data_IF_592651075201
#
_entry.id   IF_592651075201
#
_cell.length_a   1.000
_cell.length_b   1.000
_cell.length_c   1.000
_cell.angle_alpha   90.00
_cell.angle_beta   90.00
_cell.angle_gamma   90.00
#
_symmetry.space_group_name_H-M   'P 1'
#
loop_
_entity.id
_entity.type
_entity.pdbx_description
1 polymer ?
#
# COMPACT_ATOMS: atom_id res chain seq x y z
N UNK A 1 -64.57 5.25 4.86
CA UNK A 1 -63.31 5.89 5.38
C UNK A 1 -62.47 4.19 4.66
N UNK A 2 -61.23 4.55 3.41
CA UNK A 2 -60.87 3.66 2.98
C UNK A 2 -59.61 3.70 3.66
N UNK A 3 -58.80 2.12 4.18
CA UNK A 3 -57.40 2.20 4.79
C UNK A 3 -56.85 1.76 3.40
N UNK A 4 -55.32 3.17 2.72
CA UNK A 4 -54.57 2.59 1.82
C UNK A 4 -53.49 1.94 2.47
N UNK A 5 -53.14 0.77 1.68
CA UNK A 5 -51.59 -0.15 1.97
C UNK A 5 -50.37 0.26 1.78
N UNK A 6 -49.54 0.41 2.89
CA UNK A 6 -48.25 0.64 2.60
C UNK A 6 -47.67 0.18 1.60
N UNK A 7 -47.04 0.52 0.65
CA UNK A 7 -45.82 0.18 -0.13
C UNK A 7 -44.43 -0.26 0.50
N UNK A 8 -43.94 -1.30 0.40
CA UNK A 8 -42.50 -1.35 1.04
C UNK A 8 -41.84 -0.88 -0.45
N UNK A 9 -40.58 0.28 -0.17
CA UNK A 9 -39.60 0.51 -0.75
C UNK A 9 -38.62 -0.61 -0.66
N UNK A 10 -38.40 -1.25 -1.71
CA UNK A 10 -37.37 -2.06 -1.95
C UNK A 10 -36.28 -1.72 -3.00
N UNK A 11 -35.26 -0.74 -2.37
CA UNK A 11 -34.15 -0.11 -3.28
C UNK A 11 -32.59 -0.86 -3.04
N UNK A 12 -33.09 -1.47 -4.12
CA UNK A 12 -31.67 -2.21 -5.19
C UNK A 12 -30.95 -0.91 -5.74
N UNK A 13 -29.54 -1.13 -5.82
CA UNK A 13 -28.89 -0.37 -6.65
C UNK A 13 -29.19 0.37 -8.14
N UNK A 14 -29.57 1.35 -8.01
CA UNK A 14 -29.60 2.03 -9.23
C UNK A 14 -28.77 2.44 -9.86
N UNK A 15 -28.09 1.77 -11.38
CA UNK A 15 -27.57 1.59 -12.12
C UNK A 15 -27.56 2.98 -12.68
N UNK A 16 -27.11 4.18 -12.88
CA UNK A 16 -27.68 5.10 -13.00
C UNK A 16 -26.97 5.19 -14.69
N UNK A 17 -27.73 5.32 -15.64
CA UNK A 17 -27.97 5.15 -17.35
C UNK A 17 -27.88 6.57 -17.34
N UNK A 18 -26.09 7.17 -17.65
CA UNK A 18 -26.41 8.50 -18.51
C UNK A 18 -26.62 8.75 -20.00
N UNK A 19 -27.90 9.02 -20.43
CA UNK A 19 -28.11 8.50 -21.71
C UNK A 19 -27.55 10.31 -22.32
N UNK A 20 -27.04 10.60 -22.43
CA UNK A 20 -26.16 11.77 -23.58
C UNK A 20 -27.23 11.95 -24.60
N UNK A 21 -28.23 12.82 -24.93
CA UNK A 21 -28.97 12.70 -26.15
C UNK A 21 -28.37 14.02 -26.94
N UNK A 22 -27.90 13.48 -27.79
CA UNK A 22 -27.25 14.59 -29.03
C UNK A 22 -27.84 14.06 -30.21
N UNK A 23 -28.62 15.06 -30.72
CA UNK A 23 -29.43 15.50 -32.33
C UNK A 23 -29.05 14.54 -33.21
N UNK A 24 -29.53 13.35 -33.55
CA UNK A 24 -29.57 12.54 -34.78
C UNK A 24 -30.05 13.70 -35.85
N UNK A 25 -29.49 13.96 -36.64
CA UNK A 25 -29.51 14.64 -38.19
C UNK A 25 -29.88 12.87 -39.00
N UNK A 26 -31.20 12.88 -39.09
CA UNK A 26 -31.29 12.00 -39.81
C UNK A 26 -31.78 12.24 -40.98
N UNK A 27 -29.92 11.29 -41.76
CA UNK A 27 -30.33 11.14 -43.26
C UNK A 27 -31.24 9.80 -43.69
N UNK A 28 -32.09 9.79 -43.93
CA UNK A 28 -33.21 8.87 -44.82
C UNK A 28 -32.49 8.49 -45.67
N UNK A 29 -32.13 7.04 -45.28
CA UNK A 29 -31.56 5.78 -46.19
C UNK A 29 -31.76 4.68 -45.39
N UNK A 30 -32.32 3.73 -45.06
CA UNK A 30 -32.79 2.35 -44.47
C UNK A 30 -31.63 2.18 -43.32
N UNK A 31 -31.20 2.61 -42.57
CA UNK A 31 -29.84 1.43 -42.19
C UNK A 31 -30.51 1.89 -40.26
N UNK A 32 -30.73 0.71 -39.78
CA UNK A 32 -30.19 0.43 -38.60
C UNK A 32 -29.26 0.96 -38.20
N UNK A 33 -29.89 1.98 -36.69
CA UNK A 33 -29.21 2.82 -36.13
C UNK A 33 -27.87 2.09 -35.24
N UNK A 34 -26.64 2.05 -34.94
CA UNK A 34 -25.77 1.66 -34.12
C UNK A 34 -26.26 2.24 -32.62
N UNK A 35 -26.03 1.88 -31.34
CA UNK A 35 -26.29 2.29 -30.27
C UNK A 35 -24.68 1.88 -29.71
N UNK A 36 -24.15 3.29 -29.29
CA UNK A 36 -23.08 2.93 -28.93
C UNK A 36 -23.34 2.68 -27.16
N UNK A 37 -22.81 1.87 -26.70
CA UNK A 37 -22.24 1.53 -25.02
C UNK A 37 -21.33 1.76 -24.51
N UNK A 38 -20.58 2.92 -23.72
CA UNK A 38 -19.35 2.32 -22.80
C UNK A 38 -19.49 1.80 -21.72
N UNK A 39 -18.72 1.12 -21.01
CA UNK A 39 -18.49 0.72 -19.58
C UNK A 39 -17.29 1.28 -19.21
N UNK A 40 -16.95 2.36 -18.11
CA UNK A 40 -15.87 2.60 -17.56
C UNK A 40 -15.43 4.37 -18.26
N UNK A 41 -13.86 4.29 -18.30
CA UNK A 41 -13.73 6.20 -18.36
C UNK A 41 -13.43 6.11 -19.58
N UNK A 42 -13.70 4.73 -20.62
CA UNK A 42 -13.20 5.07 -22.20
C UNK A 42 -15.02 5.11 -22.88
N UNK A 43 -15.19 6.34 -23.78
CA UNK A 43 -16.46 6.55 -24.55
C UNK A 43 -16.48 6.40 -25.86
N UNK A 44 -17.34 5.48 -27.01
CA UNK A 44 -17.31 5.37 -28.44
C UNK A 44 -17.59 6.84 -28.47
N UNK A 45 -16.88 7.87 -29.62
CA UNK A 45 -17.33 9.16 -29.91
C UNK A 45 -17.69 9.56 -30.56
N UNK A 46 -17.66 8.58 -31.92
CA UNK A 46 -18.67 8.02 -33.06
C UNK A 46 -18.49 7.05 -33.67
N UNK A 47 -19.27 6.64 -34.28
CA UNK A 47 -19.39 5.28 -35.29
C UNK A 47 -19.63 5.92 -36.87
N UNK A 48 -18.83 6.18 -37.69
CA UNK A 48 -18.88 6.39 -39.13
C UNK A 48 -18.68 4.80 -39.94
N UNK A 49 -19.82 4.90 -40.59
CA UNK A 49 -20.33 3.92 -41.81
C UNK A 49 -20.42 4.04 -43.06
N UNK A 50 -19.26 3.42 -44.10
CA UNK A 50 -18.38 4.02 -45.13
C UNK A 50 -19.02 2.63 -45.92
N UNK A 51 -19.62 2.81 -47.37
CA UNK A 51 -19.56 1.24 -48.46
C UNK A 51 -18.14 1.32 -48.48
N UNK A 52 -18.05 -0.05 -48.78
CA UNK A 52 -16.88 -0.66 -49.20
C UNK A 52 -16.58 -0.50 -50.74
N UNK A 53 -15.69 0.44 -51.37
CA UNK A 53 -15.40 0.66 -52.93
C UNK A 53 -15.08 -0.82 -53.44
N UNK A 54 -16.73 -1.24 -54.80
CA UNK A 54 -16.63 -2.15 -55.11
C UNK A 54 -17.62 -3.68 -54.62
N UNK A 55 -18.16 -3.62 -53.56
CA UNK A 55 -18.80 -4.29 -52.68
C UNK A 55 -20.26 -3.59 -52.09
N UNK A 56 -20.74 -3.57 -52.81
CA UNK A 56 -22.36 -2.68 -52.54
C UNK A 56 -23.12 -3.39 -51.21
N UNK A 57 -22.76 -4.84 -50.92
CA UNK A 57 -22.99 -5.65 -49.61
C UNK A 57 -22.28 -5.56 -48.24
N UNK A 58 -21.15 -5.12 -48.41
CA UNK A 58 -19.91 -5.14 -47.45
C UNK A 58 -19.74 -3.43 -46.86
N UNK A 59 -19.65 -2.62 -45.39
CA UNK A 59 -19.69 -1.80 -45.11
C UNK A 59 -18.32 -1.80 -44.21
N UNK A 60 -17.55 -0.59 -44.19
CA UNK A 60 -16.38 -0.13 -43.36
C UNK A 60 -17.30 0.35 -42.41
N UNK A 61 -17.17 0.25 -40.92
CA UNK A 61 -17.76 0.50 -39.94
C UNK A 61 -16.28 0.56 -39.14
N UNK A 62 -16.32 2.18 -38.63
CA UNK A 62 -15.26 3.08 -38.42
C UNK A 62 -15.78 3.50 -36.73
N UNK A 63 -14.67 3.32 -35.55
CA UNK A 63 -15.28 3.19 -34.24
C UNK A 63 -14.10 4.71 -33.89
N UNK A 64 -14.90 5.64 -33.68
CA UNK A 64 -13.75 6.80 -32.74
C UNK A 64 -14.21 6.58 -31.08
N UNK A 65 -12.64 6.25 -30.83
CA UNK A 65 -12.69 5.85 -29.06
C UNK A 65 -12.10 7.20 -28.48
N UNK A 66 -13.16 8.15 -27.91
CA UNK A 66 -12.39 8.42 -27.10
C UNK A 66 -11.71 8.17 -25.22
N UNK A 67 -11.16 9.39 -24.50
CA UNK A 67 -10.76 8.98 -23.19
C UNK A 67 -10.27 7.83 -22.63
N UNK A 68 -9.66 7.26 -24.17
CA UNK A 68 -8.93 5.88 -23.62
C UNK A 68 -7.58 6.01 -23.54
N UNK A 69 -6.71 5.90 -22.44
CA UNK A 69 -5.52 6.19 -21.92
C UNK A 69 -4.15 5.31 -22.99
N UNK A 70 -3.21 6.18 -23.41
CA UNK A 70 -2.39 5.71 -24.27
C UNK A 70 -1.83 4.64 -23.77
N UNK A 71 -1.68 3.49 -24.39
CA UNK A 71 -1.36 2.41 -24.57
C UNK A 71 -2.04 1.20 -23.77
N UNK A 72 -3.06 1.39 -23.40
CA UNK A 72 -4.14 0.84 -22.85
C UNK A 72 -4.65 -0.25 -23.71
N UNK A 73 -4.92 -1.44 -23.88
CA UNK A 73 -5.61 -2.30 -24.79
C UNK A 73 -7.11 -2.31 -24.50
N UNK A 74 -7.35 -2.08 -25.98
CA UNK A 74 -9.16 -2.36 -26.18
C UNK A 74 -9.73 -3.34 -26.82
N UNK A 75 -10.73 -3.79 -26.18
CA UNK A 75 -11.60 -4.94 -26.80
C UNK A 75 -12.96 -4.28 -27.13
N UNK A 76 -13.44 -4.66 -28.57
CA UNK A 76 -14.14 -4.07 -29.34
C UNK A 76 -15.37 -5.45 -29.26
N UNK A 77 -16.09 -4.91 -28.58
CA UNK A 77 -17.45 -6.44 -28.98
C UNK A 77 -18.56 -5.66 -29.42
N UNK A 78 -19.37 -7.05 -30.22
CA UNK A 78 -20.69 -6.46 -30.92
C UNK A 78 -21.82 -7.38 -30.13
N UNK A 79 -23.09 -6.92 -30.17
CA UNK A 79 -24.28 -7.34 -30.14
C UNK A 79 -25.25 -7.12 -31.01
N UNK A 80 -25.68 -8.32 -31.33
CA UNK A 80 -27.49 -7.97 -32.13
C UNK A 80 -28.30 -7.70 -30.96
N UNK A 81 -28.53 -8.16 -30.03
CA UNK A 81 -29.01 -8.14 -28.92
C UNK A 81 -29.41 -7.58 -27.11
N UNK A 82 -27.85 -7.29 -27.40
CA UNK A 82 -27.28 -6.40 -26.46
C UNK A 82 -27.39 -7.52 -24.24
N UNK A 83 -27.65 -8.53 -25.08
CA UNK A 83 -27.65 -9.91 -24.33
C UNK A 83 -26.02 -10.60 -24.45
N UNK A 84 -25.80 -11.01 -26.11
CA UNK A 84 -24.72 -11.64 -25.94
C UNK A 84 -23.86 -11.10 -26.79
N UNK A 85 -22.54 -10.81 -26.27
CA UNK A 85 -21.63 -9.83 -26.62
C UNK A 85 -20.05 -10.71 -27.66
N UNK A 86 -20.11 -10.40 -28.78
CA UNK A 86 -18.88 -11.36 -29.33
C UNK A 86 -17.66 -10.62 -29.68
N UNK A 87 -16.87 -10.82 -29.26
CA UNK A 87 -15.15 -9.93 -29.71
C UNK A 87 -14.91 -10.28 -31.10
N UNK A 88 -15.34 -8.63 -31.52
CA UNK A 88 -14.95 -8.37 -32.94
C UNK A 88 -13.15 -8.11 -33.09
N UNK A 89 -12.58 -7.38 -32.22
CA UNK A 89 -11.19 -7.21 -32.06
C UNK A 89 -10.84 -6.42 -31.04
N UNK A 90 -9.76 -6.32 -31.28
CA UNK A 90 -8.65 -5.68 -30.36
C UNK A 90 -7.79 -4.49 -30.98
N UNK A 91 -7.22 -3.37 -30.45
CA UNK A 91 -6.75 -1.88 -30.64
C UNK A 91 -6.00 -1.53 -29.39
N UNK A 92 -4.75 -1.24 -29.40
CA UNK A 92 -4.20 -0.44 -28.63
C UNK A 92 -4.93 0.78 -28.75
N UNK A 93 -4.68 1.82 -27.39
CA UNK A 93 -5.15 3.59 -27.66
C UNK A 93 -3.59 3.82 -27.83
N UNK A 94 -3.71 4.79 -28.85
CA UNK A 94 -2.20 5.67 -29.09
C UNK A 94 -2.71 6.82 -28.77
N UNK A 95 -3.41 6.87 -27.99
CA UNK A 95 -4.10 8.57 -26.94
C UNK A 95 -5.25 8.79 -27.53
N UNK A 96 -6.23 9.72 -26.95
CA UNK A 96 -7.29 9.81 -27.53
C UNK A 96 -7.47 10.82 -28.44
N UNK A 97 -8.18 11.10 -29.61
CA UNK A 97 -8.71 10.01 -29.94
C UNK A 97 -8.39 8.37 -30.85
N UNK A 98 -8.54 6.90 -30.71
CA UNK A 98 -8.21 5.89 -30.74
C UNK A 98 -9.14 5.35 -32.40
N UNK A 99 -8.56 5.54 -33.00
CA UNK A 99 -9.27 4.71 -34.28
C UNK A 99 -9.45 2.85 -34.82
N UNK A 100 -10.91 2.92 -34.61
CA UNK A 100 -10.76 1.08 -34.90
C UNK A 100 -11.65 0.81 -36.00
N UNK A 101 -11.43 0.20 -36.80
CA UNK A 101 -12.44 -0.16 -38.29
C UNK A 101 -12.48 -1.79 -38.67
N UNK A 102 -13.93 -2.00 -38.80
CA UNK A 102 -13.86 -3.30 -39.26
C UNK A 102 -15.00 -3.42 -40.80
N UNK A 103 -15.01 -4.34 -41.57
CA UNK A 103 -15.70 -4.47 -42.69
C UNK A 103 -16.40 -5.43 -42.33
N UNK A 104 -18.01 -5.10 -42.61
CA UNK A 104 -18.97 -5.87 -42.15
C UNK A 104 -20.39 -6.09 -42.98
N UNK A 105 -20.88 -6.94 -43.65
CA UNK A 105 -22.38 -7.16 -43.85
C UNK A 105 -23.31 -6.76 -43.21
N UNK A 106 -23.93 -5.39 -43.32
CA UNK A 106 -25.06 -5.28 -42.94
C UNK A 106 -26.18 -5.58 -43.08
N UNK A 107 -26.97 -6.20 -42.04
CA UNK A 107 -27.90 -6.86 -41.94
C UNK A 107 -29.10 -5.97 -41.36
N UNK A 108 -30.22 -6.19 -41.53
CA UNK A 108 -31.34 -5.37 -41.32
C UNK A 108 -32.05 -5.32 -39.69
N UNK A 109 -30.82 -6.13 -39.09
CA UNK A 109 -31.22 -6.30 -37.55
C UNK A 109 -30.33 -4.93 -36.76
N UNK A 110 -31.04 -4.18 -36.06
CA UNK A 110 -30.00 -3.19 -35.19
C UNK A 110 -28.54 -4.47 -34.83
N UNK A 111 -27.56 -3.51 -34.49
CA UNK A 111 -26.42 -4.03 -33.90
C UNK A 111 -25.71 -2.96 -33.25
N UNK A 112 -25.22 -3.17 -31.97
CA UNK A 112 -24.75 -2.81 -31.08
C UNK A 112 -22.91 -2.64 -30.85
N UNK A 113 -22.60 -1.22 -30.37
CA UNK A 113 -20.85 -1.56 -30.09
C UNK A 113 -20.74 -1.33 -28.54
N UNK A 114 -19.75 -2.25 -28.36
CA UNK A 114 -19.11 -1.49 -27.26
C UNK A 114 -17.79 -1.53 -26.65
N UNK A 115 -16.85 -0.75 -26.15
CA UNK A 115 -15.55 -1.09 -25.71
C UNK A 115 -14.88 -1.50 -24.35
N UNK A 116 -14.58 -1.78 -24.26
CA UNK A 116 -13.95 -2.60 -22.70
C UNK A 116 -12.19 -2.16 -23.20
N UNK A 117 -11.65 -1.53 -21.83
CA UNK A 117 -10.90 -1.37 -21.63
C UNK A 117 -10.15 -2.63 -21.00
N UNK A 118 -9.95 -3.19 -21.62
CA UNK A 118 -8.76 -4.88 -20.94
C UNK A 118 -7.02 -4.10 -20.37
N UNK A 119 -7.03 -3.83 -19.53
CA UNK A 119 -5.67 -3.03 -18.68
C UNK A 119 -5.00 -4.54 -18.47
N UNK A 120 -4.75 -5.03 -19.68
CA UNK A 120 -4.26 -6.80 -19.31
C UNK A 120 -5.18 -7.57 -18.41
N UNK A 121 -6.01 -7.38 -17.72
CA UNK A 121 -6.83 -7.76 -16.78
C UNK A 121 -7.91 -9.27 -17.29
N UNK A 122 -8.37 -9.05 -18.39
CA UNK A 122 -8.76 -10.07 -18.79
C UNK A 122 -8.11 -11.64 -18.81
N UNK A 123 -6.67 -11.53 -18.96
CA UNK A 123 -5.93 -12.61 -19.06
C UNK A 123 -5.23 -12.92 -17.37
N UNK A 124 -5.40 -11.94 -16.53
CA UNK A 124 -4.99 -11.85 -15.10
C UNK A 124 -5.76 -12.67 -14.34
N UNK A 125 -5.34 -13.77 -13.56
CA UNK A 125 -5.78 -14.63 -12.86
C UNK A 125 -6.55 -13.47 -11.55
N UNK A 126 -7.26 -14.43 -10.51
CA UNK A 126 -8.17 -13.01 -8.79
C UNK A 126 -7.27 -12.70 -8.36
N UNK A 127 -7.10 -12.06 -8.29
CA UNK A 127 -5.82 -11.15 -6.89
C UNK A 127 -5.74 -9.36 -7.82
N UNK A 128 -4.79 -8.80 -6.92
CA UNK A 128 -4.08 -7.28 -6.80
C UNK A 128 -2.87 -7.39 -7.78
N UNK A 129 -3.11 -6.55 -8.83
CA UNK A 129 -1.65 -6.23 -9.25
C UNK A 129 -1.56 -4.72 -9.56
N UNK A 130 -0.14 -4.59 -9.91
CA UNK A 130 0.20 -3.15 -9.95
C UNK A 130 0.81 -2.94 -11.38
N UNK A 131 0.18 -2.34 -12.05
CA UNK A 131 0.60 -1.86 -13.14
C UNK A 131 1.27 -0.55 -13.16
N UNK A 132 3.11 -0.81 -13.53
CA UNK A 132 4.03 0.25 -13.15
C UNK A 132 4.12 0.93 -14.49
N UNK A 133 3.98 2.03 -15.02
CA UNK A 133 4.65 2.76 -16.67
C UNK A 133 5.74 3.32 -15.90
N UNK A 134 6.47 3.20 -16.53
CA UNK A 134 8.23 3.96 -16.67
C UNK A 134 8.15 4.35 -18.05
N UNK A 135 9.16 5.24 -18.06
CA UNK A 135 10.05 5.41 -19.06
C UNK A 135 10.27 4.83 -19.74
N UNK A 136 10.88 3.75 -19.53
CA UNK A 136 11.09 2.67 -20.24
C UNK A 136 10.16 1.44 -20.65
N UNK A 137 8.95 1.54 -20.45
CA UNK A 137 8.10 0.38 -21.07
C UNK A 137 7.03 0.39 -19.39
N UNK A 138 6.52 -0.88 -19.41
CA UNK A 138 5.42 -1.09 -18.68
C UNK A 138 5.40 -2.22 -17.83
N UNK A 139 5.32 -2.31 -16.45
CA UNK A 139 5.36 -3.97 -15.90
C UNK A 139 4.50 -4.22 -15.10
N UNK A 140 4.09 -5.22 -15.32
CA UNK A 140 2.31 -5.65 -14.09
C UNK A 140 3.17 -6.86 -12.79
N UNK A 141 3.08 -6.63 -11.90
CA UNK A 141 3.60 -7.31 -10.24
C UNK A 141 2.09 -7.29 -9.79
N UNK A 142 2.07 -9.23 -9.87
CA UNK A 142 1.00 -9.21 -8.16
C UNK A 142 1.39 -9.25 -7.29
N UNK A 143 0.12 -8.47 -6.51
CA UNK A 143 0.48 -8.48 -4.91
C UNK A 143 0.06 -9.27 -4.13
N UNK A 144 0.94 -9.68 -3.17
CA UNK A 144 0.44 -10.66 -1.96
C UNK A 144 -0.69 -10.25 -1.01
N UNK A 145 -1.87 -9.83 -1.35
CA UNK A 145 -2.40 -9.17 -0.36
C UNK A 145 -3.31 -9.84 0.90
N UNK A 146 -3.42 -11.02 0.25
CA UNK A 146 -3.82 -12.45 1.72
C UNK A 146 -2.70 -12.76 2.34
N UNK A 147 -1.55 -12.86 1.96
CA UNK A 147 -0.28 -13.07 3.00
C UNK A 147 0.10 -11.96 3.75
N UNK A 148 0.25 -10.79 3.09
CA UNK A 148 0.92 -9.30 3.78
C UNK A 148 0.38 -7.86 3.91
N UNK A 149 -0.99 -8.55 3.97
CA UNK A 149 -2.28 -7.71 3.57
C UNK A 149 -1.84 -6.08 4.10
N UNK A 150 -1.23 -5.50 5.23
CA UNK A 150 -0.65 -4.05 5.57
C UNK A 150 0.27 -3.57 4.73
N UNK A 151 1.18 -4.41 4.28
CA UNK A 151 2.38 -4.01 3.11
C UNK A 151 1.86 -3.68 2.44
N UNK A 152 0.82 -4.72 1.50
CA UNK A 152 -0.03 -4.31 0.20
C UNK A 152 -1.03 -3.43 0.45
N UNK A 153 -1.57 -3.46 1.24
CA UNK A 153 -2.44 -2.37 1.65
C UNK A 153 -1.89 -0.93 1.66
N UNK A 154 -0.97 -0.61 1.92
CA UNK A 154 0.30 0.68 2.19
C UNK A 154 0.47 1.09 0.80
N UNK A 155 0.72 0.03 0.00
CA UNK A 155 1.57 0.62 -1.34
C UNK A 155 0.35 0.15 -2.16
N UNK A 156 -0.76 0.22 -2.01
CA UNK A 156 -2.28 0.23 -2.75
C UNK A 156 -2.49 2.12 -2.62
N UNK A 157 -2.85 2.43 -1.08
CA UNK A 157 -2.88 3.54 -0.21
C UNK A 157 -2.21 4.51 -1.30
N UNK A 158 -0.97 4.37 -0.73
CA UNK A 158 0.40 5.52 -1.64
C UNK A 158 -0.34 5.67 -3.33
N UNK A 159 -0.14 4.66 -4.08
CA UNK A 159 -0.53 4.10 -5.62
C UNK A 159 -1.88 5.34 -5.54
N UNK A 160 -2.97 4.88 -4.85
CA UNK A 160 -4.45 5.48 -5.41
C UNK A 160 -4.75 7.01 -4.89
N UNK A 161 -3.23 7.51 -3.53
CA UNK A 161 -3.64 8.72 -2.75
C UNK A 161 -5.29 8.44 -2.01
N UNK A 162 -5.02 7.23 -1.82
CA UNK A 162 -5.70 6.75 -0.90
C UNK A 162 -5.16 6.60 0.76
N UNK A 163 -4.13 6.75 1.21
CA UNK A 163 -3.47 6.43 2.42
C UNK A 163 -2.81 8.32 2.69
N UNK A 164 -2.88 8.67 3.55
CA UNK A 164 -1.70 9.75 3.87
C UNK A 164 -0.70 9.94 3.80
N UNK A 165 0.31 10.82 3.20
CA UNK A 165 1.45 11.13 3.23
C UNK A 165 1.98 11.87 2.85
N UNK A 166 3.08 12.75 3.01
CA UNK A 166 4.09 13.76 2.86
C UNK A 166 5.20 13.38 1.85
N UNK A 167 5.55 14.06 1.05
CA UNK A 167 6.59 14.03 0.26
C UNK A 167 7.70 15.18 0.63
N UNK A 168 7.54 15.88 1.46
CA UNK A 168 8.44 17.01 2.63
C UNK A 168 8.58 15.60 3.95
N UNK A 169 9.79 15.56 4.20
CA UNK A 169 10.77 15.21 5.21
C UNK A 169 10.17 15.79 6.89
N UNK A 170 10.07 17.00 6.73
CA UNK A 170 9.29 17.89 7.72
C UNK A 170 8.09 18.11 8.15
N UNK A 171 7.12 17.87 7.02
CA UNK A 171 5.44 17.76 7.47
C UNK A 171 5.06 16.62 8.05
N UNK A 172 4.00 16.63 8.47
CA UNK A 172 3.16 15.67 8.84
C UNK A 172 2.27 15.18 7.55
N UNK A 173 2.04 13.89 7.28
CA UNK A 173 1.05 13.15 6.59
C UNK A 173 -0.19 14.01 6.81
N UNK A 174 -0.67 14.25 5.42
CA UNK A 174 -1.56 14.89 5.07
C UNK A 174 -2.65 13.81 4.15
N UNK A 175 -3.89 14.48 3.81
CA UNK A 175 -4.66 13.98 2.64
C UNK A 175 -4.46 14.07 1.50
N UNK A 176 -4.37 13.24 0.69
CA UNK A 176 -3.86 13.50 -0.62
C UNK A 176 -4.37 13.96 -2.03
N UNK A 177 -5.78 14.20 -1.20
CA UNK A 177 -7.21 14.61 -2.09
C UNK A 177 -6.86 13.42 -3.33
N UNK A 178 -6.49 12.37 -3.35
CA UNK A 178 -6.56 10.94 -4.34
C UNK A 178 -5.59 11.55 -5.33
N UNK A 179 -4.49 12.23 -5.07
CA UNK A 179 -2.95 12.24 -5.69
C UNK A 179 -2.31 10.88 -5.70
N UNK A 180 -1.84 10.23 -6.43
CA UNK A 180 -0.87 9.46 -6.39
C UNK A 180 0.59 9.86 -5.70
N UNK A 181 1.13 9.02 -4.70
CA UNK A 181 2.45 9.00 -4.63
C UNK A 181 3.69 8.74 -5.36
N UNK A 182 3.29 7.96 -6.59
CA UNK A 182 4.38 6.81 -6.83
C UNK A 182 4.66 8.03 -8.26
N UNK A 183 3.76 8.86 -9.03
CA UNK A 183 3.91 9.50 -9.98
C UNK A 183 4.95 10.49 -9.40
N UNK A 184 5.43 10.36 -11.05
CA UNK A 184 6.87 11.27 -11.21
C UNK A 184 7.91 10.95 -10.57
N UNK A 185 8.12 9.88 -9.17
CA UNK A 185 9.22 9.16 -8.86
C UNK A 185 10.03 8.65 -9.54
N UNK A 186 11.22 8.73 -9.17
CA UNK A 186 12.59 7.94 -10.02
C UNK A 186 13.07 6.74 -9.32
N UNK A 187 13.77 5.74 -10.26
CA UNK A 187 14.98 4.51 -9.80
C UNK A 187 15.91 5.53 -9.11
N UNK A 188 15.86 5.34 -7.77
CA UNK A 188 17.11 6.44 -7.41
C UNK A 188 18.26 5.72 -7.54
N UNK A 189 18.03 4.06 -7.09
CA UNK A 189 18.91 3.54 -7.30
C UNK A 189 18.93 2.02 -7.93
N UNK A 190 20.42 1.84 -8.58
CA UNK A 190 19.98 0.81 -9.49
C UNK A 190 20.98 0.08 -9.97
N UNK A 191 21.40 -1.53 -8.93
CA UNK A 191 22.65 -2.04 -8.92
C UNK A 191 22.20 -3.53 -10.01
N UNK A 192 22.96 -3.72 -11.37
CA UNK A 192 22.48 -4.93 -12.33
C UNK A 192 22.95 -6.14 -11.54
N UNK A 193 22.15 -6.67 -11.72
CA UNK A 193 22.12 -8.72 -11.18
C UNK A 193 22.40 -8.12 -9.03
N UNK A 194 21.48 -7.41 -9.14
CA UNK A 194 20.76 -7.39 -7.77
C UNK A 194 19.52 -6.85 -7.28
N UNK A 195 19.13 -5.23 -7.81
CA UNK A 195 17.67 -4.80 -7.65
C UNK A 195 17.53 -3.52 -8.39
N UNK A 196 16.70 -3.09 -8.73
CA UNK A 196 16.37 -1.91 -9.23
C UNK A 196 15.35 -1.30 -8.13
N UNK A 197 15.39 0.13 -7.41
CA UNK A 197 15.12 1.10 -5.94
C UNK A 197 14.37 2.21 -6.43
N UNK A 198 13.15 2.51 -6.18
CA UNK A 198 12.32 3.33 -6.61
C UNK A 198 11.59 3.64 -5.22
N UNK A 199 10.08 4.55 -5.19
CA UNK A 199 9.70 5.47 -3.70
C UNK A 199 10.21 6.01 -2.72
N UNK A 200 11.16 6.58 -3.26
CA UNK A 200 11.56 7.98 -2.77
C UNK A 200 11.13 8.92 -3.00
N UNK A 201 10.80 9.83 -2.19
CA UNK A 201 10.23 11.07 -2.77
C UNK A 201 11.62 12.25 -3.02
N UNK A 202 12.54 11.96 -2.53
CA UNK A 202 13.60 13.09 -2.63
C UNK A 202 14.36 12.42 -3.68
N UNK A 203 14.32 11.28 -4.23
CA UNK A 203 14.77 10.57 -5.27
C UNK A 203 16.71 10.62 -5.13
N UNK A 204 16.86 10.15 -4.00
CA UNK A 204 18.21 10.05 -3.60
C UNK A 204 18.39 9.05 -2.18
N UNK A 205 17.11 8.15 -1.70
CA UNK A 205 16.87 7.22 -0.93
C UNK A 205 16.47 7.69 0.44
N UNK A 206 16.80 8.59 0.79
CA UNK A 206 16.58 9.75 2.39
C UNK A 206 15.34 9.85 2.75
N UNK A 207 14.35 9.62 1.49
CA UNK A 207 13.17 9.75 1.52
C UNK A 207 11.94 9.10 2.07
N UNK A 208 11.12 9.34 2.96
CA UNK A 208 9.70 8.30 3.42
C UNK A 208 8.31 9.51 3.49
N UNK A 209 7.75 8.67 3.19
CA UNK A 209 5.90 9.17 3.46
C UNK A 209 5.32 9.66 4.64
N UNK A 210 6.75 10.44 5.33
CA UNK A 210 6.39 10.83 6.49
C UNK A 210 5.75 9.88 7.93
N UNK A 211 6.19 8.66 7.93
CA UNK A 211 5.78 7.82 7.95
C UNK A 211 6.64 6.58 8.51
N UNK A 212 6.69 5.45 9.74
CA UNK A 212 7.33 4.17 10.12
C UNK A 212 5.95 3.14 9.38
N UNK A 213 6.23 1.51 8.97
CA UNK A 213 5.32 1.00 8.92
C UNK A 213 5.75 -0.70 9.53
N UNK A 214 5.50 -1.45 10.49
CA UNK A 214 6.29 -2.16 10.95
C UNK A 214 6.42 -3.52 9.62
N UNK A 215 6.99 -4.37 9.66
CA UNK A 215 7.52 -5.59 9.01
C UNK A 215 6.23 -6.80 8.71
N UNK A 216 5.93 -6.94 7.96
CA UNK A 216 5.08 -8.19 7.64
C UNK A 216 6.14 -9.28 6.89
N UNK A 217 6.13 -10.53 7.55
CA UNK A 217 6.50 -11.15 6.86
C UNK A 217 5.40 -12.64 6.70
N UNK A 218 5.73 -13.53 5.37
CA UNK A 218 5.15 -14.64 5.69
C UNK A 218 5.88 -16.14 4.89
N UNK A 219 6.18 -17.15 5.41
CA UNK A 219 7.46 -18.08 4.95
C UNK A 219 7.22 -18.41 3.57
N UNK A 220 6.17 -18.31 2.93
CA UNK A 220 6.14 -18.72 1.67
C UNK A 220 6.90 -17.26 0.24
N UNK A 221 7.42 -16.27 1.24
CA UNK A 221 7.50 -15.32 0.47
C UNK A 221 8.71 -14.56 0.51
N UNK A 222 9.91 -15.23 -0.89
CA UNK A 222 11.38 -15.13 -0.86
C UNK A 222 11.90 -14.31 -1.41
N UNK A 223 13.74 -14.07 -1.53
CA UNK A 223 13.80 -13.03 -2.76
C UNK A 223 14.50 -14.29 -3.58
N UNK A 224 13.68 -15.21 -4.01
CA UNK A 224 14.43 -16.57 -4.52
C UNK A 224 14.22 -16.57 -6.00
N UNK A 225 14.28 -15.19 -6.75
CA UNK A 225 15.07 -14.91 -8.09
C UNK A 225 14.77 -13.39 -8.50
N UNK A 226 14.71 -13.34 -9.89
CA UNK A 226 14.17 -12.04 -10.18
C UNK A 226 12.76 -11.75 -10.29
N UNK A 227 11.99 -10.27 -10.13
CA UNK A 227 11.25 -9.42 -10.59
C UNK A 227 10.47 -10.12 -8.70
N UNK A 228 11.11 -10.21 -8.01
CA UNK A 228 10.21 -9.93 -6.51
C UNK A 228 10.33 -8.60 -6.09
N UNK A 229 8.78 -7.68 -5.59
CA UNK A 229 9.18 -7.21 -5.44
C UNK A 229 9.34 -6.74 -3.49
N UNK A 230 9.50 -6.00 -2.71
CA UNK A 230 9.94 -5.67 -1.40
C UNK A 230 10.37 -4.72 -1.26
N UNK A 231 9.65 -4.48 0.67
CA UNK A 231 9.78 -2.94 0.76
C UNK A 231 11.36 -3.13 1.17
N UNK A 232 11.83 -1.56 0.15
CA UNK A 232 13.17 -1.21 1.03
C UNK A 232 12.85 -0.34 2.64
N UNK A 233 14.25 -0.75 3.25
CA UNK A 233 14.30 -0.23 5.02
C UNK A 233 15.39 0.43 4.93
N UNK A 234 15.49 0.68 6.90
CA UNK A 234 16.88 1.07 7.39
C UNK A 234 16.96 0.51 8.55
N UNK A 235 16.61 -0.89 8.34
CA UNK A 235 16.28 -1.97 9.73
C UNK A 235 15.07 -2.32 9.93
N UNK A 236 14.56 -2.59 11.07
CA UNK A 236 13.11 -3.14 11.45
C UNK A 236 12.34 -2.37 11.69
N UNK A 237 11.29 -2.45 11.21
CA UNK A 237 9.64 -1.86 11.63
C UNK A 237 10.53 -0.51 10.95
N UNK A 238 10.93 0.06 9.63
CA UNK A 238 10.94 1.07 8.99
C UNK A 238 10.56 1.01 7.39
N UNK A 239 9.61 0.51 7.20
CA UNK A 239 9.14 0.41 6.07
C UNK A 239 8.53 1.73 5.58
N UNK A 240 8.54 2.18 4.32
CA UNK A 240 7.86 3.28 4.12
C UNK A 240 7.23 3.36 3.09
N UNK A 241 7.50 4.29 1.66
CA UNK A 241 7.03 4.30 0.69
C UNK A 241 8.19 3.48 -0.78
N UNK A 242 9.53 3.20 0.03
CA UNK A 242 10.52 2.77 -1.20
C UNK A 242 10.56 1.35 -1.17
N UNK A 243 10.38 1.02 -2.63
CA UNK A 243 10.55 -0.57 -2.54
C UNK A 243 11.47 -0.96 -3.61
N UNK A 244 12.15 -1.84 -3.37
CA UNK A 244 12.90 -2.29 -4.70
C UNK A 244 12.13 -3.49 -5.24
N UNK A 245 12.55 -4.02 -6.99
CA UNK A 245 12.80 -5.00 -7.63
C UNK A 245 13.68 -6.02 -7.82
N UNK A 246 13.89 -7.41 -7.70
CA UNK A 246 15.10 -7.97 -7.42
C UNK A 246 15.53 -8.16 -9.27
N UNK A 247 16.61 -8.81 -9.66
CA UNK A 247 17.21 -8.58 -10.69
C UNK A 247 17.67 -9.77 -11.14
N UNK A 248 18.31 -10.52 -9.48
CA UNK A 248 18.82 -11.86 -9.24
C UNK A 248 18.05 -12.46 -7.83
N UNK A 249 18.04 -13.74 -8.05
CA UNK A 249 18.11 -14.28 -6.22
C UNK A 249 18.89 -13.33 -5.71
N UNK A 250 18.00 -13.04 -4.20
CA UNK A 250 19.06 -12.53 -2.80
C UNK A 250 18.64 -12.90 -1.83
N UNK A 251 18.50 -14.57 -1.42
CA UNK A 251 18.44 -14.64 -0.65
C UNK A 251 18.96 -14.41 0.81
N UNK A 252 19.63 -13.77 1.33
CA UNK A 252 20.04 -12.90 2.28
C UNK A 252 19.66 -11.65 2.70
N UNK A 253 18.77 -11.22 1.95
CA UNK A 253 17.48 -10.24 2.35
C UNK A 253 16.43 -10.70 3.04
N UNK A 254 16.17 -12.30 2.76
CA UNK A 254 14.97 -12.64 3.37
C UNK A 254 14.65 -12.77 5.10
N UNK A 255 13.85 -12.88 5.77
CA UNK A 255 13.10 -12.86 6.93
C UNK A 255 14.00 -13.99 7.65
N UNK A 256 14.75 -13.52 8.84
CA UNK A 256 16.15 -14.58 9.27
C UNK A 256 16.26 -13.87 10.36
N UNK A 257 15.40 -14.51 12.07
CA UNK A 257 15.35 -14.22 13.30
C UNK A 257 16.76 -13.25 13.78
N UNK A 258 17.88 -14.00 13.40
CA UNK A 258 19.44 -13.56 13.44
C UNK A 258 19.94 -12.48 12.81
N UNK A 259 19.55 -11.65 11.93
CA UNK A 259 19.77 -10.60 11.30
C UNK A 259 18.88 -9.44 11.03
N UNK A 260 19.74 -8.49 11.37
CA UNK A 260 19.24 -7.05 11.50
C UNK A 260 18.77 -6.74 9.87
N UNK A 261 17.76 -6.01 9.65
CA UNK A 261 17.20 -5.24 8.14
C UNK A 261 16.80 -6.74 6.89
N UNK A 262 15.72 -7.77 7.61
CA UNK A 262 14.95 -8.24 6.74
C UNK A 262 14.19 -7.26 6.24
N UNK A 263 14.12 -7.27 4.86
CA UNK A 263 12.82 -7.20 4.05
C UNK A 263 11.38 -8.18 3.48
N UNK A 264 10.27 -6.91 3.81
CA UNK A 264 9.03 -7.63 3.73
C UNK A 264 8.98 -7.43 2.04
N UNK A 265 8.56 -8.99 1.17
CA UNK A 265 8.46 -8.96 0.44
C UNK A 265 6.74 -9.34 0.31
N UNK A 266 6.49 -8.72 -0.97
CA UNK A 266 4.69 -7.85 -1.27
C UNK A 266 4.06 -8.52 -2.36
N UNK A 267 5.05 -8.78 -3.53
CA UNK A 267 4.63 -8.98 -4.83
C UNK A 267 6.03 -10.05 -5.65
N UNK A 268 5.73 -10.13 -7.14
CA UNK A 268 5.95 -10.67 -7.49
C UNK A 268 5.54 -9.81 -9.33
N UNK A 269 7.12 -9.92 -10.12
CA UNK A 269 6.62 -9.35 -11.79
C UNK A 269 5.92 -10.64 -12.28
N UNK A 270 4.90 -10.04 -13.19
CA UNK A 270 4.37 -11.54 -14.05
C UNK A 270 4.25 -11.20 -15.05
N UNK A 271 4.54 -9.48 -15.61
CA UNK A 271 4.67 -9.46 -17.40
C UNK A 271 5.54 -7.79 -16.76
N UNK A 272 6.64 -8.13 -18.38
CA UNK A 272 7.37 -6.97 -18.60
C UNK A 272 8.13 -7.30 -17.76
N UNK A 273 9.43 -7.72 -17.33
CA UNK A 273 10.39 -8.35 -17.13
C UNK A 273 11.62 -8.08 -17.36
N UNK A 274 11.31 -8.39 -19.29
CA UNK A 274 12.42 -7.16 -20.21
C UNK A 274 12.78 -5.28 -19.81
N UNK A 275 10.88 -5.05 -18.85
CA UNK A 275 11.65 -3.57 -19.17
C UNK A 275 12.51 -3.65 -17.31
N UNK A 276 11.64 -4.41 -16.72
CA UNK A 276 13.47 -4.50 -15.00
C UNK A 276 14.21 -5.00 -15.93
N UNK A 277 14.90 -5.91 -16.84
CA UNK A 277 16.14 -6.11 -16.93
C UNK A 277 16.56 -4.52 -18.04
N UNK A 278 15.96 -4.09 -18.84
CA UNK A 278 16.09 -2.62 -19.49
C UNK A 278 16.50 -1.82 -18.67
N UNK A 279 15.73 -1.52 -17.04
CA UNK A 279 15.75 -0.65 -16.12
C UNK A 279 17.64 -0.96 -15.48
N UNK A 280 17.43 -1.90 -15.33
CA UNK A 280 19.21 -2.41 -14.41
C UNK A 280 20.23 -2.48 -15.34
N UNK A 281 20.01 -2.64 -16.55
CA UNK A 281 20.96 -2.21 -18.00
C UNK A 281 21.62 -0.76 -17.83
N UNK A 282 20.59 0.64 -17.18
CA UNK A 282 21.18 1.74 -17.20
C UNK A 282 22.61 2.17 -17.21
N UNK A 283 23.00 2.96 -17.85
CA UNK A 283 24.25 3.56 -17.12
C UNK A 283 23.76 4.18 -15.89
N UNK A 284 24.59 3.89 -14.62
CA UNK A 284 25.06 4.38 -13.54
C UNK A 284 26.40 5.65 -13.34
N UNK A 285 25.76 6.24 -12.00
CA UNK A 285 27.11 7.70 -11.49
C UNK A 285 26.78 7.49 -10.09
N UNK A 286 28.16 7.89 -9.76
CA UNK A 286 27.89 7.91 -7.68
C UNK A 286 27.49 6.53 -7.44
N UNK A 287 26.78 6.23 -6.04
CA UNK A 287 26.35 5.36 -5.51
C UNK A 287 24.91 4.71 -6.39
N UNK A 288 25.16 4.61 -7.46
CA UNK A 288 24.17 2.97 -8.49
C UNK A 288 23.39 4.47 -8.71
N UNK A 289 23.03 5.56 -8.97
CA UNK A 289 22.01 6.51 -9.57
C UNK A 289 22.34 6.48 -10.98
N UNK A 290 20.80 6.28 -11.70
CA UNK A 290 20.90 6.27 -13.01
C UNK A 290 21.41 7.75 -13.79
N UNK A 291 22.18 7.73 -14.46
CA UNK A 291 22.72 9.28 -15.38
C UNK A 291 21.92 10.01 -15.90
N UNK A 292 20.76 9.34 -16.53
CA UNK A 292 19.35 9.65 -16.56
C UNK A 292 18.40 9.21 -16.15
N UNK A 293 17.24 10.22 -15.53
CA UNK A 293 16.72 9.45 -14.32
C UNK A 293 15.24 8.20 -15.35
N UNK A 294 14.98 7.31 -14.85
CA UNK A 294 13.79 6.56 -15.01
C UNK A 294 12.65 6.65 -14.28
N UNK A 295 11.70 7.30 -14.60
CA UNK A 295 10.95 7.69 -14.04
C UNK A 295 9.43 6.59 -13.84
N UNK A 296 8.65 6.73 -12.93
CA UNK A 296 7.48 6.03 -13.08
C UNK A 296 6.48 7.08 -13.43
N UNK A 297 6.28 6.89 -14.49
CA UNK A 297 4.83 7.77 -15.44
C UNK A 297 3.67 7.77 -14.19
N UNK A 298 3.26 5.83 -14.14
CA UNK A 298 2.19 6.16 -13.32
C UNK A 298 2.39 4.98 -12.23
N UNK A 299 1.61 4.58 -11.37
CA UNK A 299 1.10 2.94 -10.63
C UNK A 299 -0.44 2.90 -10.91
N UNK A 300 -1.17 2.26 -11.55
CA UNK A 300 -1.89 1.66 -11.82
C UNK A 300 -2.53 0.11 -11.19
N UNK A 301 -3.80 0.15 -9.95
CA UNK A 301 -3.73 -1.10 -9.55
C UNK A 301 -5.30 -1.77 -9.55
N UNK A 302 -4.85 -3.04 -10.29
CA UNK A 302 -5.98 -4.01 -10.93
C UNK A 302 -6.28 -4.70 -10.31
N UNK A 303 -7.75 -4.82 -9.92
CA UNK A 303 -8.34 -5.85 -9.01
C UNK A 303 -9.61 -6.81 -9.44
N UNK A 304 -8.77 -8.10 -10.02
CA UNK A 304 -9.25 -8.96 -10.33
C UNK A 304 -10.10 -10.39 -9.49
N UNK A 305 -11.53 -10.58 -9.75
CA UNK A 305 -12.27 -11.53 -8.76
C UNK A 305 -12.81 -10.79 -7.53
N UNK A 306 -13.87 -11.37 -6.77
CA UNK A 306 -14.62 -10.53 -5.66
C UNK A 306 -13.74 -10.23 -4.90
N UNK A 307 -12.94 -11.16 -4.50
CA UNK A 307 -11.39 -11.08 -2.95
C UNK A 307 -11.27 -9.55 -3.16
N UNK A 308 -10.83 -9.74 -4.23
CA UNK A 308 -9.68 -8.90 -4.86
C UNK A 308 -9.93 -7.43 -4.95
N UNK A 309 -11.40 -7.45 -5.25
CA UNK A 309 -12.32 -6.15 -5.42
C UNK A 309 -12.87 -5.49 -3.97
N UNK A 310 -12.69 -6.57 -2.73
CA UNK A 310 -13.22 -5.98 -1.77
C UNK A 310 -12.02 -5.48 -0.55
N UNK A 311 -10.80 -5.79 -1.00
CA UNK A 311 -9.65 -5.78 -0.67
C UNK A 311 -9.61 -4.34 -0.35
N UNK A 312 -9.79 -3.71 1.07
CA UNK A 312 -9.69 -2.22 1.45
C UNK A 312 -7.90 -1.72 1.42
N UNK A 313 -7.95 -0.85 0.54
CA UNK A 313 -6.65 0.32 0.95
C UNK A 313 -6.63 1.69 1.03
N UNK A 314 -7.27 2.13 2.39
CA UNK A 314 -7.29 3.46 2.67
C UNK A 314 -7.03 4.04 4.10
N UNK A 315 -6.47 5.21 4.39
CA UNK A 315 -6.11 5.61 5.57
C UNK A 315 -6.45 4.50 6.58
N UNK A 316 -8.14 4.39 6.43
CA UNK A 316 -9.11 4.35 7.69
C UNK A 316 -8.52 2.36 8.01
N UNK A 317 -8.57 1.95 6.78
CA UNK A 317 -8.50 0.46 6.94
C UNK A 317 -7.40 -0.14 7.26
N UNK A 318 -6.05 0.76 7.00
CA UNK A 318 -4.73 0.63 7.38
C UNK A 318 -4.21 1.18 8.72
N UNK A 319 -4.62 1.92 9.26
CA UNK A 319 -4.60 2.23 10.54
C UNK A 319 -5.79 1.37 11.43
N UNK A 320 -6.29 0.64 11.12
CA UNK A 320 -7.45 -0.55 11.57
C UNK A 320 -6.69 -2.05 11.69
N UNK A 321 -5.54 -2.16 10.37
CA UNK A 321 -4.92 -3.21 10.58
C UNK A 321 -3.71 -3.12 11.76
N UNK A 322 -3.10 -1.65 11.81
CA UNK A 322 -2.04 -1.40 12.75
C UNK A 322 -2.73 -1.67 13.90
N UNK A 323 -3.74 -1.13 14.61
CA UNK A 323 -4.38 -1.32 15.79
C UNK A 323 -4.63 -2.68 16.20
N UNK A 324 -5.20 -3.63 14.80
CA UNK A 324 -5.20 -4.98 15.47
C UNK A 324 -3.57 -5.62 15.46
N UNK A 325 -2.77 -5.27 15.53
CA UNK A 325 -1.21 -5.62 15.95
C UNK A 325 -1.20 -6.01 17.54
N UNK A 326 -1.50 -4.66 18.16
CA UNK A 326 -0.83 -4.53 19.45
C UNK A 326 -1.52 -5.69 20.51
N UNK A 327 -3.04 -6.07 19.98
CA UNK A 327 -3.55 -6.75 21.11
C UNK A 327 -3.69 -7.84 21.00
N UNK A 328 -2.77 -9.00 19.69
CA UNK A 328 -2.45 -9.77 19.72
C UNK A 328 -1.07 -9.86 20.27
N UNK A 329 -0.35 -9.21 20.36
CA UNK A 329 1.29 -9.24 20.72
C UNK A 329 1.16 -9.24 22.59
N UNK A 330 0.36 -8.02 22.67
CA UNK A 330 -0.20 -8.04 23.87
C UNK A 330 -0.66 -9.68 25.03
N UNK A 331 -1.22 -10.04 23.90
CA UNK A 331 -1.89 -11.81 24.64
C UNK A 331 -1.01 -12.31 24.43
N UNK A 332 -0.24 -12.29 23.59
CA UNK A 332 0.51 -13.42 23.29
C UNK A 332 1.71 -13.33 24.55
N UNK A 333 2.50 -12.06 24.68
CA UNK A 333 3.32 -11.58 25.66
C UNK A 333 2.57 -12.52 27.10
N UNK A 334 1.20 -11.91 27.49
CA UNK A 334 0.40 -12.29 28.53
C UNK A 334 0.68 -14.01 28.67
N UNK A 335 0.74 -14.09 27.86
CA UNK A 335 0.28 -15.66 27.83
C UNK A 335 1.68 -16.71 28.09
N UNK A 336 2.87 -16.27 27.75
CA UNK A 336 4.07 -16.57 27.85
C UNK A 336 4.90 -16.09 28.93
N UNK A 337 4.59 -15.11 29.14
CA UNK A 337 4.86 -14.77 30.92
C UNK A 337 4.44 -14.91 32.03
N UNK A 338 2.66 -15.59 31.73
CA UNK A 338 1.81 -15.86 32.58
C UNK A 338 1.55 -15.03 33.86
N UNK A 339 2.25 -13.45 33.48
CA UNK A 339 1.42 -12.36 34.22
C UNK A 339 0.19 -11.70 33.58
N UNK A 340 -0.61 -11.32 35.02
CA UNK A 340 -1.87 -10.60 34.48
C UNK A 340 -1.33 -9.09 33.83
N UNK A 341 -2.13 -7.96 32.94
CA UNK A 341 -1.67 -6.60 32.76
C UNK A 341 -2.37 -5.83 33.77
N UNK A 342 -1.83 -4.56 34.24
CA UNK A 342 -2.69 -3.90 35.07
C UNK A 342 -3.88 -3.07 34.39
N UNK A 343 -4.96 -2.72 35.44
CA UNK A 343 -6.02 -1.97 34.35
C UNK A 343 -5.73 -1.06 33.24
N UNK A 344 -4.72 -0.78 33.24
CA UNK A 344 -3.96 -0.11 31.80
C UNK A 344 -3.88 -0.60 30.53
N UNK A 345 -3.56 -1.80 31.04
CA UNK A 345 -3.08 -2.65 30.40
C UNK A 345 -1.43 -2.90 29.98
N UNK A 346 -0.82 -2.77 30.95
CA UNK A 346 0.90 -2.78 30.92
C UNK A 346 1.14 -3.98 31.84
N UNK A 347 2.15 -4.59 31.28
CA UNK A 347 2.32 -5.65 31.35
C UNK A 347 3.66 -5.54 32.14
N UNK A 348 4.04 -6.09 33.29
CA UNK A 348 5.32 -5.47 34.51
C UNK A 348 5.90 -6.91 34.77
N UNK A 349 7.04 -7.13 34.80
CA UNK A 349 7.61 -8.41 35.05
C UNK A 349 9.08 -7.87 35.92
N UNK A 350 9.09 -8.15 37.00
CA UNK A 350 9.64 -8.00 37.64
C UNK A 350 10.86 -9.13 37.93
N UNK A 351 12.06 -8.30 36.95
CA UNK A 351 13.16 -9.26 36.81
C UNK A 351 14.39 -9.55 38.19
N UNK A 352 14.10 -8.45 38.98
CA UNK A 352 14.54 -8.46 40.65
C UNK A 352 14.14 -7.23 41.43
N UNK A 353 14.31 -7.37 42.41
CA UNK A 353 12.72 -7.00 43.45
C UNK A 353 14.02 -5.49 44.33
N UNK A 354 13.65 -4.02 44.25
CA UNK A 354 14.35 -3.54 44.88
C UNK A 354 14.51 -2.95 46.12
N UNK A 355 14.84 -1.99 46.94
CA UNK A 355 14.74 -1.78 48.39
C UNK A 355 13.82 -0.79 48.84
N UNK A 356 13.45 -0.21 49.94
CA UNK A 356 12.39 0.38 50.25
C UNK A 356 10.99 0.79 50.01
N UNK A 357 10.72 2.04 50.06
CA UNK A 357 9.39 2.21 49.33
C UNK A 357 9.40 2.24 47.96
N UNK A 358 7.78 1.96 47.50
CA UNK A 358 7.57 2.22 46.32
C UNK A 358 7.73 3.19 45.86
N UNK A 359 8.27 4.21 44.60
CA UNK A 359 8.09 5.70 43.89
C UNK A 359 7.10 5.83 43.68
N UNK A 360 6.94 7.54 43.98
CA UNK A 360 5.65 8.16 44.12
C UNK A 360 5.74 9.22 43.14
N UNK A 361 4.16 9.60 42.20
CA UNK A 361 4.39 10.62 41.29
C UNK A 361 5.49 12.00 41.82
N UNK A 362 5.67 12.25 42.69
CA UNK A 362 6.31 13.47 42.68
C UNK A 362 7.91 13.35 43.12
N UNK A 363 8.27 12.05 43.04
CA UNK A 363 9.77 11.44 43.00
C UNK A 363 10.58 12.04 41.93
N UNK A 364 12.02 12.13 42.27
CA UNK A 364 12.82 12.28 41.00
C UNK A 364 13.60 10.57 41.15
N UNK A 365 13.62 10.22 39.85
CA UNK A 365 13.42 8.63 39.71
C UNK A 365 15.29 9.00 38.76
N UNK A 366 16.00 8.01 38.97
CA UNK A 366 17.55 7.82 38.32
C UNK A 366 17.29 6.49 37.62
N UNK A 367 17.52 6.23 36.31
CA UNK A 367 17.31 5.31 36.13
C UNK A 367 18.32 4.96 35.11
N UNK A 368 18.87 4.00 34.78
CA UNK A 368 19.33 3.13 32.74
C UNK A 368 18.08 2.62 32.53
N UNK A 369 18.18 2.41 30.80
CA UNK A 369 16.72 2.05 30.08
C UNK A 369 17.51 1.16 29.16
N UNK A 370 16.65 0.50 28.11
CA UNK A 370 16.65 0.20 26.79
C UNK A 370 15.49 0.03 26.03
N UNK A 371 15.17 0.80 25.05
CA UNK A 371 13.58 0.57 24.66
C UNK A 371 13.45 0.36 23.46
N UNK A 372 12.71 -1.17 23.06
CA UNK A 372 12.67 -1.59 21.62
C UNK A 372 11.36 -1.71 21.30
N UNK A 373 11.15 -2.36 20.17
CA UNK A 373 9.59 -2.35 19.40
C UNK A 373 9.59 -4.22 19.60
N UNK A 374 8.24 -4.19 19.57
CA UNK A 374 8.31 -5.81 19.79
C UNK A 374 7.53 -6.42 18.56
N UNK A 375 8.35 -7.62 18.21
CA UNK A 375 8.41 -8.24 16.79
C UNK A 375 7.24 -9.03 16.70
N UNK A 376 6.96 -9.45 15.58
CA UNK A 376 5.50 -10.15 15.30
C UNK A 376 5.61 -11.58 15.87
N UNK A 377 7.24 -12.18 16.43
CA UNK A 377 7.33 -13.60 17.02
C UNK A 377 7.70 -13.23 18.46
N UNK A 378 7.50 -12.19 18.94
CA UNK A 378 7.26 -11.50 20.68
C UNK A 378 8.93 -11.60 20.92
N UNK A 379 10.03 -11.43 20.02
CA UNK A 379 11.48 -11.41 20.53
C UNK A 379 11.26 -10.11 20.05
N UNK A 380 13.10 -10.14 20.95
CA UNK A 380 13.50 -8.62 20.69
C UNK A 380 13.29 -8.15 19.73
N UNK A 381 13.00 -6.73 19.30
CA UNK A 381 12.89 -6.05 18.08
C UNK A 381 14.12 -4.89 17.97
N UNK A 382 13.61 -3.79 17.05
CA UNK A 382 14.35 -2.90 16.93
C UNK A 382 15.05 -1.81 18.21
N UNK A 383 15.90 -2.10 18.85
CA UNK A 383 16.50 -0.97 19.81
C UNK A 383 15.98 0.68 19.37
N UNK A 384 15.38 1.38 19.75
CA UNK A 384 15.21 2.53 19.34
C UNK A 384 15.53 3.68 20.16
N UNK A 385 15.58 3.50 21.65
CA UNK A 385 16.60 4.38 22.51
C UNK A 385 16.95 3.66 23.72
N UNK A 386 17.92 4.14 24.20
CA UNK A 386 19.17 3.04 24.99
C UNK A 386 19.92 4.60 25.57
N UNK A 387 19.56 4.23 26.57
CA UNK A 387 21.08 4.67 27.81
C UNK A 387 22.04 4.61 28.39
N UNK A 388 22.35 2.72 27.55
CA UNK A 388 23.50 2.23 28.24
C UNK A 388 24.88 2.28 27.18
N UNK A 389 24.50 2.17 25.89
CA UNK A 389 25.58 2.47 24.94
C UNK A 389 25.60 3.70 24.17
N UNK A 390 26.49 4.25 23.38
CA UNK A 390 28.33 4.06 24.01
C UNK A 390 28.42 3.80 25.24
N UNK A 391 28.20 5.09 25.75
CA UNK A 391 28.04 5.30 26.93
C UNK A 391 27.22 5.16 27.88
N UNK A 392 27.12 5.10 29.15
CA UNK A 392 26.07 4.93 30.19
C UNK A 392 26.14 5.99 30.60
N UNK A 393 24.86 6.59 30.84
CA UNK A 393 23.95 8.30 30.47
C UNK A 393 22.40 7.63 31.34
N UNK A 394 22.96 7.44 32.78
CA UNK A 394 21.78 7.29 33.10
C UNK A 394 20.61 8.75 33.11
N UNK A 395 19.35 8.54 32.70
CA UNK A 395 18.12 9.44 32.95
C UNK A 395 17.61 9.72 34.13
N UNK A 396 17.67 10.94 34.39
CA UNK A 396 17.07 11.53 35.88
C UNK A 396 15.97 12.63 34.92
N UNK A 397 15.14 12.28 35.94
CA UNK A 397 13.34 13.10 35.48
C UNK A 397 12.32 12.71 36.72
N UNK A 398 11.61 13.61 37.27
CA UNK A 398 10.46 13.63 37.70
C UNK A 398 9.53 12.73 36.96
N UNK A 399 8.99 11.46 37.96
CA UNK A 399 8.20 10.92 37.51
C UNK A 399 6.44 11.56 36.47
N UNK A 400 6.18 12.54 37.06
CA UNK A 400 5.01 13.38 36.41
C UNK A 400 6.25 13.75 35.35
N UNK A 401 7.14 14.09 34.81
CA UNK A 401 7.23 14.41 33.38
C UNK A 401 7.81 13.24 32.64
N UNK A 402 8.14 12.10 33.40
CA UNK A 402 8.02 10.95 32.26
C UNK A 402 6.86 10.29 32.13
N UNK A 403 5.87 11.12 32.99
CA UNK A 403 4.57 10.31 32.68
C UNK A 403 3.96 11.20 31.70
N UNK A 404 4.20 12.18 30.78
CA UNK A 404 4.04 13.48 29.90
C UNK A 404 4.63 12.69 28.65
N UNK A 405 5.84 11.57 28.69
CA UNK A 405 7.03 11.62 27.78
C UNK A 405 6.40 9.73 27.29
N UNK A 406 6.33 9.35 27.96
CA UNK A 406 5.88 8.00 28.18
C UNK A 406 4.92 7.50 29.48
N UNK A 407 3.52 7.50 29.35
CA UNK A 407 2.72 7.06 31.13
C UNK A 407 3.03 6.16 31.21
N UNK A 408 3.56 4.37 29.90
CA UNK A 408 3.46 3.32 30.48
C UNK A 408 4.86 3.63 31.49
N UNK A 409 5.61 4.20 30.90
CA UNK A 409 7.03 3.49 31.59
C UNK A 409 6.87 4.50 33.24
N UNK A 410 6.23 5.66 33.48
CA UNK A 410 6.26 6.47 34.64
C UNK A 410 4.98 5.07 35.46
N UNK A 411 4.29 4.63 34.97
CA UNK A 411 3.11 3.89 35.61
C UNK A 411 3.93 2.63 36.01
N UNK A 412 4.42 1.98 35.27
CA UNK A 412 5.75 0.64 35.85
C UNK A 412 6.82 1.13 36.56
N UNK A 413 7.22 2.65 36.31
CA UNK A 413 8.16 2.94 37.99
C UNK A 413 7.47 3.14 38.90
N UNK A 414 6.32 3.19 39.00
CA UNK A 414 5.44 3.28 40.44
C UNK A 414 5.31 1.73 41.01
N UNK A 415 5.91 0.66 40.24
CA UNK A 415 5.65 -0.16 41.03
C UNK A 415 7.27 -0.57 41.36
N UNK A 416 7.82 0.28 41.59
CA UNK A 416 9.25 -0.33 41.42
C UNK A 416 9.88 0.29 42.71
N UNK A 417 11.09 -0.22 43.71
CA UNK A 417 11.38 0.15 44.55
C UNK A 417 12.95 0.45 43.68
N UNK A 418 13.75 1.20 44.75
CA UNK A 418 15.05 1.78 44.75
C UNK A 418 16.07 0.85 44.45
N UNK A 419 17.09 0.26 42.81
CA UNK A 419 17.51 -1.10 42.99
C UNK A 419 16.62 -1.70 42.44
N UNK A 420 15.78 -1.92 41.96
CA UNK A 420 14.87 -2.90 41.38
C UNK A 420 15.46 -2.92 39.50
N UNK A 421 15.03 -3.58 38.94
CA UNK A 421 14.92 -3.89 37.60
C UNK A 421 13.57 -4.82 37.12
N UNK A 422 13.62 -4.46 36.26
CA UNK A 422 12.29 -4.69 35.39
C UNK A 422 12.18 -4.75 34.35
N UNK A 423 11.44 -5.52 33.29
CA UNK A 423 10.63 -5.31 32.26
C UNK A 423 8.91 -4.60 31.79
N UNK A 424 9.11 -3.79 31.32
CA UNK A 424 7.63 -3.11 31.32
C UNK A 424 7.10 -3.24 29.16
N UNK A 425 6.36 -4.31 29.65
CA UNK A 425 5.58 -4.04 28.51
C UNK A 425 4.59 -3.29 27.50
N UNK A 426 4.65 -2.16 27.35
CA UNK A 426 3.73 -1.13 27.18
C UNK A 426 2.58 -1.11 26.27
N UNK A 427 1.58 -0.89 25.91
CA UNK A 427 0.96 -0.84 25.04
C UNK A 427 0.68 0.54 24.12
N UNK A 428 0.63 0.69 23.36
CA UNK A 428 0.14 1.20 22.14
C UNK A 428 -0.53 3.02 22.93
N UNK A 429 -1.41 2.69 24.08
CA UNK A 429 -2.48 3.77 24.69
C UNK A 429 -1.48 4.32 25.73
N UNK A 430 -0.41 3.94 26.14
CA UNK A 430 0.38 4.08 27.09
C UNK A 430 2.04 4.93 26.95
N UNK A 431 1.97 4.65 25.52
CA UNK A 431 3.30 4.81 24.41
C UNK A 431 2.98 6.17 23.52
N UNK A 432 3.30 5.24 21.88
CA UNK A 432 3.34 6.52 21.12
C UNK A 432 2.29 6.82 20.78
N UNK A 433 1.09 5.94 21.02
CA UNK A 433 -0.04 5.80 20.37
C UNK A 433 -0.24 5.82 18.90
N UNK A 434 -1.25 6.90 17.68
CA UNK A 434 -1.41 6.45 16.86
C UNK A 434 -0.92 7.08 16.23
N UNK A 435 0.02 7.91 16.41
CA UNK A 435 0.81 8.48 15.78
C UNK A 435 2.48 8.37 15.59
N UNK A 436 2.89 6.99 16.25
CA UNK A 436 4.31 6.29 16.42
C UNK A 436 4.99 7.68 17.07
N UNK A 437 6.45 7.64 16.72
CA UNK A 437 7.45 8.41 17.13
C UNK A 437 8.22 8.50 15.92
N UNK A 438 7.98 9.92 14.62
CA UNK A 438 8.75 9.62 14.25
C UNK A 438 10.59 9.59 14.16
N UNK A 439 10.61 10.70 14.97
CA UNK A 439 12.12 10.73 15.14
C UNK A 439 12.64 9.74 15.32
N UNK A 440 11.78 9.02 16.55
CA UNK A 440 12.98 7.10 16.68
C UNK A 440 12.42 5.83 15.83
N UNK A 441 11.86 6.80 14.32
CA UNK A 441 11.26 5.29 13.76
C UNK A 441 10.59 4.52 14.40
N UNK A 442 9.17 5.13 15.09
CA UNK A 442 8.91 3.95 15.75
C UNK A 442 7.34 4.55 15.30
N UNK A 443 6.88 3.08 14.31
CA UNK A 443 5.66 3.42 13.76
C UNK A 443 4.43 2.94 15.07
N UNK A 444 3.03 3.90 13.75
CA UNK A 444 1.85 4.20 15.03
C UNK A 444 1.36 2.70 15.38
N UNK A 445 0.46 2.42 16.84
CA UNK A 445 0.20 1.55 17.16
C UNK A 445 1.04 0.01 17.89
N UNK A 446 2.39 0.90 17.53
CA UNK A 446 3.34 -0.21 18.02
C UNK A 446 3.42 -0.63 19.98
N UNK A 447 3.63 -1.70 20.09
CA UNK A 447 3.97 -1.96 21.59
C UNK A 447 5.41 -2.15 21.65
N UNK A 448 5.68 -1.47 22.74
CA UNK A 448 7.20 -0.96 23.22
C UNK A 448 7.32 -2.00 24.87
N UNK A 449 8.49 -2.44 24.03
CA UNK A 449 9.28 -3.16 25.72
C UNK A 449 10.15 -2.23 25.96
N UNK A 450 10.20 -1.68 27.45
CA UNK A 450 11.26 -1.41 28.07
C UNK A 450 11.87 -2.03 29.32
N UNK A 451 13.23 -2.15 29.18
CA UNK A 451 13.63 -2.71 30.44
C UNK A 451 14.64 -1.59 31.29
N UNK A 452 14.17 -1.12 32.14
CA UNK A 452 14.36 -0.69 33.51
C UNK A 452 15.42 -1.60 34.65
N UNK A 453 16.54 -0.10 34.66
CA UNK A 453 17.27 -0.50 36.05
C UNK A 453 17.22 0.32 36.86
N UNK A 454 16.28 0.61 38.15
CA UNK A 454 16.36 2.01 38.66
C UNK A 454 17.50 2.35 39.82
N UNK A 455 18.14 2.77 39.74
CA UNK A 455 19.62 3.16 40.83
C UNK A 455 19.37 3.90 41.32
N UNK A 456 18.63 5.45 41.51
CA UNK A 456 18.44 5.94 42.45
C UNK A 456 16.20 6.90 42.44
N UNK A 457 15.95 7.25 43.32
CA UNK A 457 15.02 7.60 43.60
C UNK A 457 14.99 8.90 45.19
N UNK A 458 14.74 10.15 44.92
CA UNK A 458 15.34 11.22 45.70
C UNK A 458 13.44 11.38 45.51
N UNK A 459 13.01 11.56 46.77
CA UNK A 459 11.45 11.67 47.27
C UNK A 459 11.40 13.25 46.65
N UNK A 460 10.35 13.64 46.28
CA UNK A 460 9.41 14.77 45.98
C UNK A 460 9.22 15.62 47.36
N UNK A 461 9.65 16.64 47.31
CA UNK A 461 9.47 18.11 48.21
C UNK A 461 7.60 17.94 48.55
#
# INVERSE_FOLDING_TARGET
>A
MAVRPHSRNTSGPRIMVKAFSRTLAALTLGLSGAIALGQGEVTIASIDVAPVAGDASNQTIALTISDAEAGSSLVIEGSADLANWETLGQATAAGSPTQWEQQRVLTATPFFYRVKVTDGGDTLADGIYAKITTSLGVMTAQLEYEKVPLIVANFIGLAEGTKFYSKDPQAFPANPDGKPYFDELIFHRVIKDFMIQSGCPLGNGTGNPGYWLPDQFHPDLKHDGPGVLSMANSGEHTNGSQFFITHAATPWLDFDDIRAGNHSVFGKVVEGMDVVDAIAGVAVSGPNKPRTDVVIESVRIIRVGEMAKSFEATEASIDQMLRDIAPRQMKEIQEVLNIEPTDSGLIYEELKPGTGELVKDSDTVTFHFIAELVSEANEFGRIFADSVNPQPAPLKITVEELAIMLPGAAEGMKLMKKGGHAMLYIPPALAYGKLGFFAARVPAHSVVLMEILLTDVTPGG
#
